data_IF_668329887604
#
_entry.id   IF_668329887604
#
_cell.length_a   1.000
_cell.length_b   1.000
_cell.length_c   1.000
_cell.angle_alpha   90.00
_cell.angle_beta   90.00
_cell.angle_gamma   90.00
#
_symmetry.space_group_name_H-M   'P 1'
#
loop_
_entity.id
_entity.type
_entity.pdbx_description
1 polymer ?
#
# COMPACT_ATOMS: atom_id res chain seq x y z
N UNK A 1 -10.56 -67.10 -0.96
CA UNK A 1 -10.10 -68.17 -2.71
C UNK A 1 -9.50 -67.01 -3.92
N UNK A 2 -8.14 -67.31 -4.12
CA UNK A 2 -7.32 -67.93 -4.69
C UNK A 2 -7.44 -66.36 -6.16
N UNK A 3 -5.96 -66.40 -6.35
CA UNK A 3 -5.02 -66.13 -7.03
C UNK A 3 -4.31 -65.75 -7.68
N UNK A 4 -3.38 -65.06 -7.20
CA UNK A 4 -1.83 -65.37 -8.05
C UNK A 4 -2.22 -65.06 -9.60
N UNK A 5 -0.86 -64.15 -10.45
CA UNK A 5 -0.31 -64.42 -10.74
C UNK A 5 0.39 -63.72 -11.40
N UNK A 6 1.63 -63.09 -11.26
CA UNK A 6 2.89 -62.74 -11.87
C UNK A 6 3.38 -63.14 -13.25
N UNK A 7 3.88 -62.37 -13.70
CA UNK A 7 5.30 -62.24 -14.81
C UNK A 7 5.20 -61.18 -15.78
N UNK A 8 6.68 -60.09 -15.49
CA UNK A 8 8.21 -60.50 -15.54
C UNK A 8 8.81 -60.42 -16.98
N UNK A 9 9.70 -59.84 -17.53
CA UNK A 9 10.32 -60.21 -18.38
C UNK A 9 10.71 -58.64 -18.95
N UNK A 10 11.67 -57.66 -19.37
CA UNK A 10 13.28 -58.39 -19.26
C UNK A 10 13.37 -57.78 -20.90
N UNK A 11 14.29 -56.33 -20.85
CA UNK A 11 15.75 -56.47 -21.55
C UNK A 11 15.85 -56.37 -23.04
N UNK A 12 16.29 -55.62 -23.74
CA UNK A 12 16.93 -55.55 -24.65
C UNK A 12 17.66 -54.80 -24.93
N UNK A 13 19.05 -54.22 -25.17
CA UNK A 13 19.90 -53.40 -25.71
C UNK A 13 20.28 -53.36 -27.11
N UNK A 14 20.40 -51.98 -27.54
CA UNK A 14 21.25 -51.86 -28.84
C UNK A 14 21.56 -51.02 -29.61
N UNK A 15 23.00 -50.86 -28.99
CA UNK A 15 23.75 -49.56 -29.52
C UNK A 15 24.52 -49.87 -31.35
N UNK A 16 25.06 -48.43 -31.33
CA UNK A 16 26.57 -48.64 -32.45
C UNK A 16 25.63 -47.93 -34.05
N UNK A 17 26.30 -47.00 -34.16
CA UNK A 17 27.68 -46.46 -35.31
C UNK A 17 27.16 -45.50 -35.59
N UNK A 18 27.63 -44.36 -36.10
CA UNK A 18 28.93 -43.22 -37.25
C UNK A 18 27.97 -43.96 -39.05
N UNK A 19 28.11 -42.63 -39.20
CA UNK A 19 28.79 -42.33 -40.28
C UNK A 19 28.79 -40.67 -40.72
N UNK A 20 30.02 -40.11 -40.72
CA UNK A 20 29.99 -38.33 -41.58
C UNK A 20 29.44 -38.64 -42.95
N UNK A 21 29.16 -37.12 -43.26
CA UNK A 21 29.83 -36.50 -44.38
C UNK A 21 29.63 -35.51 -44.60
N UNK A 22 30.14 -34.39 -44.45
CA UNK A 22 30.66 -33.12 -44.74
C UNK A 22 30.29 -32.25 -46.27
N UNK A 23 29.39 -30.97 -45.89
CA UNK A 23 29.63 -30.37 -47.17
C UNK A 23 29.20 -28.42 -46.65
N UNK A 24 30.09 -28.06 -46.39
CA UNK A 24 30.97 -26.41 -46.66
C UNK A 24 29.22 -25.69 -46.88
N UNK A 25 29.69 -24.58 -45.61
CA UNK A 25 29.48 -23.26 -46.49
C UNK A 25 28.06 -22.61 -46.09
N UNK A 26 28.74 -21.97 -44.86
CA UNK A 26 28.13 -19.67 -44.73
C UNK A 26 28.68 -19.41 -43.37
N UNK A 27 30.10 -19.21 -43.28
CA UNK A 27 29.75 -18.61 -41.98
C UNK A 27 29.31 -17.21 -41.75
N UNK A 28 27.85 -16.85 -41.40
CA UNK A 28 26.68 -16.10 -40.41
C UNK A 28 27.98 -15.25 -39.11
N UNK A 29 28.76 -14.61 -39.19
CA UNK A 29 29.16 -14.24 -37.93
C UNK A 29 27.97 -13.92 -36.78
N UNK A 30 27.67 -14.67 -36.09
CA UNK A 30 26.85 -14.45 -34.86
C UNK A 30 27.97 -12.95 -34.36
N UNK A 31 27.70 -12.07 -34.18
CA UNK A 31 28.21 -11.25 -32.90
C UNK A 31 27.84 -11.25 -31.66
N UNK A 32 28.31 -11.87 -30.78
CA UNK A 32 28.38 -12.08 -29.51
C UNK A 32 28.22 -10.25 -28.71
N UNK A 33 26.49 -9.92 -28.71
CA UNK A 33 26.26 -8.68 -28.08
C UNK A 33 26.79 -9.00 -26.44
N UNK A 34 27.88 -8.94 -25.89
CA UNK A 34 27.99 -9.08 -24.61
C UNK A 34 26.67 -7.89 -24.20
N UNK A 35 25.90 -8.42 -23.25
CA UNK A 35 24.96 -7.49 -22.35
C UNK A 35 25.45 -7.14 -21.32
N UNK A 36 26.12 -6.40 -21.40
CA UNK A 36 26.89 -5.60 -20.28
C UNK A 36 25.90 -5.23 -19.58
N UNK A 37 25.32 -5.84 -18.52
CA UNK A 37 24.46 -5.27 -17.41
C UNK A 37 25.07 -3.89 -16.98
N UNK A 38 24.30 -2.95 -17.58
CA UNK A 38 24.33 -1.42 -17.24
C UNK A 38 23.73 -1.75 -15.86
N UNK A 39 24.41 -2.27 -14.85
CA UNK A 39 23.76 -1.91 -12.86
C UNK A 39 23.95 -0.62 -13.13
N UNK A 40 23.64 0.30 -13.12
CA UNK A 40 23.68 1.91 -12.45
C UNK A 40 23.47 1.59 -11.03
N UNK A 41 24.06 1.81 -10.62
CA UNK A 41 24.81 2.52 -9.00
C UNK A 41 23.86 3.53 -9.40
N UNK A 42 22.80 3.51 -8.66
CA UNK A 42 21.84 4.66 -8.73
C UNK A 42 22.77 5.00 -6.90
N UNK A 43 23.70 6.27 -6.74
CA UNK A 43 24.17 6.38 -5.88
C UNK A 43 22.83 6.87 -4.72
N UNK A 44 22.84 6.03 -3.53
CA UNK A 44 21.67 6.59 -2.95
C UNK A 44 21.72 7.76 -1.86
N UNK A 45 20.77 8.22 -2.62
CA UNK A 45 20.32 10.02 -2.27
C UNK A 45 20.01 10.30 -0.97
N UNK A 46 20.61 10.86 -0.40
CA UNK A 46 20.18 11.58 1.36
C UNK A 46 18.87 12.28 0.98
N UNK A 47 18.19 11.83 1.73
CA UNK A 47 16.50 11.91 2.28
C UNK A 47 16.81 13.34 2.17
N UNK A 48 17.50 13.80 3.07
CA UNK A 48 17.41 15.24 3.33
C UNK A 48 18.17 16.41 1.92
N UNK A 49 18.74 15.72 1.25
CA UNK A 49 19.39 16.82 0.24
C UNK A 49 18.15 17.00 -0.99
N UNK A 50 16.58 15.88 -1.16
CA UNK A 50 16.29 15.79 -2.31
C UNK A 50 15.46 17.34 -1.69
N UNK A 51 15.95 18.27 -2.86
CA UNK A 51 15.06 19.65 -2.84
C UNK A 51 13.13 19.75 -2.44
N UNK A 52 12.50 20.40 -1.94
CA UNK A 52 11.14 20.59 -2.08
C UNK A 52 10.65 21.46 -3.26
N UNK A 53 9.80 20.46 -4.12
CA UNK A 53 9.27 20.90 -5.12
C UNK A 53 8.00 21.69 -4.77
N UNK A 54 8.09 22.56 -4.89
CA UNK A 54 6.75 23.64 -5.00
C UNK A 54 5.72 23.26 -6.07
N UNK A 55 4.31 23.09 -5.29
CA UNK A 55 2.86 23.19 -6.24
C UNK A 55 2.53 24.44 -6.44
N UNK A 56 1.86 24.19 -8.04
CA UNK A 56 1.10 25.61 -7.91
C UNK A 56 0.42 26.25 -7.58
N UNK A 57 0.20 25.70 -6.35
CA UNK A 57 -1.02 26.84 -5.29
C UNK A 57 0.02 27.48 -4.39
N UNK A 58 1.53 27.51 -4.41
CA UNK A 58 2.29 28.27 -3.93
C UNK A 58 2.65 29.56 -4.20
N UNK A 59 2.18 30.55 -3.11
CA UNK A 59 1.83 32.18 -3.10
C UNK A 59 0.94 32.65 -2.20
N UNK A 60 0.54 33.90 -2.88
CA UNK A 60 0.10 34.61 -1.70
C UNK A 60 -1.78 34.26 -1.42
N UNK A 61 -2.17 33.27 -2.47
CA UNK A 61 -3.80 33.05 -2.16
C UNK A 61 -3.62 31.99 -1.39
N UNK A 62 -2.21 30.83 -1.62
CA UNK A 62 -2.83 29.71 -0.54
C UNK A 62 -2.56 30.21 0.84
N UNK A 63 -1.74 31.76 1.24
CA UNK A 63 -1.31 31.95 2.80
C UNK A 63 -3.20 32.46 3.23
N UNK A 64 -3.75 32.50 2.36
CA UNK A 64 -5.29 33.16 3.01
C UNK A 64 -6.21 31.68 2.91
N UNK A 65 -6.00 30.80 3.23
CA UNK A 65 -6.59 28.92 3.25
C UNK A 65 -7.05 29.17 4.47
N UNK A 66 -8.06 28.88 5.29
CA UNK A 66 -8.28 28.74 6.60
C UNK A 66 -7.44 27.29 7.61
N UNK A 67 -6.81 27.64 8.35
CA UNK A 67 -6.06 26.60 8.86
C UNK A 67 -7.34 25.58 9.77
N UNK A 68 -6.21 24.54 10.39
CA UNK A 68 -7.05 23.59 11.19
C UNK A 68 -8.32 23.12 9.98
N UNK A 69 -9.29 22.30 10.75
CA UNK A 69 -10.07 20.98 9.96
C UNK A 69 -11.83 22.04 8.84
N UNK A 70 -11.07 21.63 8.04
CA UNK A 70 -12.42 21.81 7.33
C UNK A 70 -13.40 20.77 6.34
N UNK A 71 -14.77 21.05 6.13
CA UNK A 71 -15.43 20.31 5.45
C UNK A 71 -15.02 20.60 4.05
N UNK A 72 -14.75 19.87 2.70
CA UNK A 72 -14.90 20.54 1.72
C UNK A 72 -15.60 19.18 0.56
N UNK A 73 -16.38 20.29 -0.53
CA UNK A 73 -16.84 19.74 -0.88
C UNK A 73 -16.31 19.73 -2.69
N UNK A 74 -16.22 18.83 -3.58
CA UNK A 74 -15.60 18.83 -5.10
C UNK A 74 -16.72 18.05 -6.28
N UNK A 75 -16.19 18.28 -7.24
CA UNK A 75 -17.17 17.23 -8.07
C UNK A 75 -15.95 16.43 -9.25
N UNK A 76 -16.35 14.93 -8.85
CA UNK A 76 -15.28 14.43 -9.75
C UNK A 76 -15.90 12.98 -10.62
N UNK A 77 -15.22 13.62 -11.76
CA UNK A 77 -15.77 12.47 -12.62
C UNK A 77 -17.36 12.69 -13.02
N UNK A 78 -17.85 13.56 -12.23
CA UNK A 78 -19.39 14.13 -12.28
C UNK A 78 -20.57 14.03 -11.24
N UNK A 79 -19.73 13.26 -10.32
CA UNK A 79 -19.84 12.94 -9.43
C UNK A 79 -20.08 13.88 -8.05
N UNK A 80 -20.74 14.05 -7.59
CA UNK A 80 -20.67 14.95 -6.11
C UNK A 80 -19.49 14.42 -4.77
N UNK A 81 -18.74 15.01 -4.29
CA UNK A 81 -17.54 14.24 -3.15
C UNK A 81 -17.07 15.00 -2.49
N UNK A 82 -16.59 14.63 -1.05
CA UNK A 82 -17.01 15.45 0.15
C UNK A 82 -15.52 15.06 0.88
N UNK A 83 -14.20 15.89 1.37
CA UNK A 83 -13.56 15.18 2.10
C UNK A 83 -13.22 16.10 3.55
N UNK A 84 -12.40 16.08 4.53
CA UNK A 84 -11.71 16.45 5.10
C UNK A 84 -10.78 17.00 5.16
N UNK A 85 -10.35 18.24 5.23
CA UNK A 85 -8.83 18.87 4.92
C UNK A 85 -8.65 19.59 6.23
N UNK A 86 -7.33 19.55 6.81
CA UNK A 86 -6.90 19.35 7.74
C UNK A 86 -5.36 20.46 7.50
N UNK A 87 -5.51 21.29 7.37
CA UNK A 87 -4.28 22.43 7.28
C UNK A 87 -3.34 22.80 8.54
N UNK A 88 -2.22 22.94 8.49
CA UNK A 88 -1.89 22.70 9.85
C UNK A 88 -1.20 24.32 10.00
N UNK A 89 -1.02 25.08 11.19
CA UNK A 89 -1.13 26.23 11.46
C UNK A 89 -0.08 27.07 11.01
N UNK A 90 1.70 26.48 10.95
CA UNK A 90 2.47 26.43 10.41
C UNK A 90 2.23 26.65 8.56
N UNK A 91 1.65 26.33 8.16
CA UNK A 91 0.92 26.68 6.62
C UNK A 91 1.27 28.13 6.53
N UNK A 92 2.12 28.79 5.91
CA UNK A 92 2.65 30.33 5.38
C UNK A 92 1.86 30.54 4.14
N UNK A 93 1.73 29.32 3.24
CA UNK A 93 1.29 29.34 1.63
C UNK A 93 2.64 30.00 0.63
N UNK A 94 3.89 29.95 0.73
CA UNK A 94 4.72 30.03 0.22
C UNK A 94 5.89 28.96 0.45
N UNK A 95 5.97 28.19 1.97
CA UNK A 95 6.96 27.23 2.02
C UNK A 95 6.39 25.93 1.88
N UNK A 96 6.41 25.02 1.34
CA UNK A 96 6.26 23.84 0.34
C UNK A 96 6.03 22.99 2.19
N UNK A 97 4.77 22.72 1.87
CA UNK A 97 4.66 21.59 3.58
C UNK A 97 4.40 20.11 2.71
N UNK A 98 4.50 18.85 3.47
CA UNK A 98 3.66 17.43 2.62
C UNK A 98 2.49 17.44 2.53
N UNK A 99 1.96 16.19 2.51
CA UNK A 99 0.39 15.82 2.67
C UNK A 99 0.85 14.40 2.34
N UNK A 100 -0.71 14.40 3.28
CA UNK A 100 -0.91 12.84 3.31
C UNK A 100 -2.34 12.43 3.18
N UNK A 101 -2.82 11.54 2.07
CA UNK A 101 -3.76 10.74 2.30
C UNK A 101 -4.21 10.01 3.33
N UNK A 102 -5.40 10.02 3.67
CA UNK A 102 -5.38 8.82 5.13
C UNK A 102 -6.93 8.47 4.92
N UNK A 103 -6.95 6.93 3.97
CA UNK A 103 -8.19 6.92 3.79
C UNK A 103 -8.93 5.65 4.64
N UNK A 104 -10.26 6.21 5.07
CA UNK A 104 -10.81 5.14 5.87
C UNK A 104 -11.05 3.92 5.31
N UNK A 105 -11.89 2.95 6.72
CA UNK A 105 -12.13 1.65 6.09
C UNK A 105 -13.40 1.39 5.90
N UNK A 106 -13.69 0.12 5.20
CA UNK A 106 -15.04 -0.06 4.75
C UNK A 106 -15.83 -0.19 5.83
N UNK A 107 -17.50 0.86 5.51
CA UNK A 107 -18.49 0.88 6.84
C UNK A 107 -17.75 1.84 7.47
N UNK A 108 -17.00 2.30 8.13
CA UNK A 108 -16.34 3.72 8.71
C UNK A 108 -16.46 5.11 8.58
N UNK A 109 -16.02 5.02 7.42
CA UNK A 109 -16.09 6.78 7.01
C UNK A 109 -15.32 7.75 7.53
N UNK A 110 -14.94 8.78 6.32
CA UNK A 110 -13.85 9.89 7.20
C UNK A 110 -14.10 10.44 8.43
N UNK A 111 -15.52 10.37 8.79
CA UNK A 111 -15.15 11.06 10.15
C UNK A 111 -15.20 10.50 11.29
N UNK A 112 -15.31 8.66 11.59
CA UNK A 112 -14.75 8.06 12.06
C UNK A 112 -13.08 7.78 12.28
N UNK A 113 -12.92 8.14 10.78
CA UNK A 113 -11.45 7.80 10.26
C UNK A 113 -10.30 8.78 11.27
N UNK A 114 -10.82 10.14 10.96
CA UNK A 114 -10.18 11.04 11.88
C UNK A 114 -9.73 10.45 13.60
N UNK A 115 -10.71 9.96 13.79
CA UNK A 115 -10.40 9.42 15.43
C UNK A 115 -9.66 8.07 15.19
N UNK A 116 -9.85 7.34 14.40
CA UNK A 116 -8.79 6.43 13.95
C UNK A 116 -7.56 6.30 14.22
N UNK A 117 -7.32 7.21 13.20
CA UNK A 117 -6.08 7.39 12.84
C UNK A 117 -5.08 8.57 13.42
N UNK A 118 -5.61 9.58 13.76
CA UNK A 118 -5.42 10.76 14.61
C UNK A 118 -4.71 11.86 13.81
N UNK A 119 -4.27 11.24 12.71
CA UNK A 119 -3.18 12.25 11.54
C UNK A 119 -3.50 13.62 11.41
N UNK A 120 -5.00 13.66 11.33
CA UNK A 120 -5.02 15.32 11.56
C UNK A 120 -4.43 15.97 12.44
N UNK A 121 -4.58 15.77 13.63
CA UNK A 121 -3.88 15.95 14.92
C UNK A 121 -2.54 15.87 14.96
N UNK A 122 -2.19 15.18 14.39
CA UNK A 122 -0.73 14.60 14.04
C UNK A 122 0.00 15.41 13.17
N UNK A 123 -0.79 15.77 12.11
CA UNK A 123 -0.27 16.77 10.97
C UNK A 123 0.06 17.75 11.95
N UNK A 124 -0.98 18.93 12.33
CA UNK A 124 -0.62 19.57 12.92
C UNK A 124 0.50 20.14 13.35
N UNK A 125 1.38 19.02 14.29
CA UNK A 125 2.23 18.80 15.37
C UNK A 125 3.34 19.03 14.47
N UNK A 126 3.21 18.07 13.32
CA UNK A 126 3.98 17.89 12.27
C UNK A 126 4.48 19.00 11.08
N UNK A 127 3.60 20.15 10.86
CA UNK A 127 3.54 20.65 9.87
C UNK A 127 3.24 20.06 8.52
N UNK A 128 2.45 19.27 8.41
CA UNK A 128 2.01 18.54 6.97
C UNK A 128 0.21 18.87 6.95
N UNK A 129 -0.17 18.91 5.56
CA UNK A 129 -1.67 19.02 5.32
C UNK A 129 -2.02 17.28 5.29
N UNK A 130 -3.10 17.19 5.86
CA UNK A 130 -3.89 15.82 5.94
C UNK A 130 -5.32 16.15 4.85
N UNK A 131 -5.83 15.05 4.27
CA UNK A 131 -6.48 15.00 3.27
C UNK A 131 -7.41 13.21 4.05
N UNK A 132 -8.61 13.68 4.35
CA UNK A 132 -9.81 12.52 4.83
C UNK A 132 -10.61 12.36 3.77
N UNK A 133 -10.90 11.61 2.71
CA UNK A 133 -12.59 11.96 1.84
C UNK A 133 -12.65 10.86 2.04
N UNK A 134 -13.84 11.32 1.71
CA UNK A 134 -15.11 10.04 1.98
C UNK A 134 -15.13 8.93 0.32
N UNK A 135 -15.33 8.09 1.03
CA UNK A 135 -15.66 6.52 -0.19
C UNK A 135 -17.28 7.09 -0.42
N UNK A 136 -17.67 6.12 -1.44
CA UNK A 136 -18.74 6.27 -1.86
C UNK A 136 -19.54 5.14 -1.11
N UNK A 137 -21.03 5.28 -2.02
CA UNK A 137 -22.21 4.48 -1.90
C UNK A 137 -22.69 4.15 -0.42
N UNK A 138 -24.33 3.79 -0.48
CA UNK A 138 -24.93 3.25 0.38
C UNK A 138 -24.05 2.82 2.25
N UNK A 139 -22.81 1.95 2.00
CA UNK A 139 -21.74 1.72 2.64
C UNK A 139 -20.54 2.35 2.09
N UNK A 140 -20.31 3.27 3.07
CA UNK A 140 -18.79 3.98 2.96
C UNK A 140 -17.90 3.09 2.46
N UNK A 141 -17.62 2.88 1.37
CA UNK A 141 -16.19 1.86 0.87
C UNK A 141 -15.24 2.77 -0.20
N UNK A 142 -14.68 2.30 -0.91
CA UNK A 142 -13.35 2.01 -1.96
C UNK A 142 -13.65 1.05 -2.32
N UNK A 143 -13.66 1.66 -3.68
CA UNK A 143 -13.50 0.78 -5.67
C UNK A 143 -11.53 0.71 -5.83
N UNK A 144 -10.83 -0.61 -5.48
CA UNK A 144 -10.02 -0.60 -5.67
C UNK A 144 -9.60 -0.80 -6.93
N UNK A 145 -10.27 -0.91 -8.23
CA UNK A 145 -9.81 -1.43 -9.09
C UNK A 145 -9.30 0.07 -10.05
N UNK A 146 -8.12 -0.62 -10.93
CA UNK A 146 -7.13 0.17 -11.44
C UNK A 146 -8.56 1.26 -12.68
N UNK A 147 -8.45 2.79 -12.41
CA UNK A 147 -8.97 3.16 -13.52
C UNK A 147 -10.49 3.77 -12.47
N UNK A 148 -11.01 2.78 -11.73
CA UNK A 148 -12.34 3.18 -10.92
C UNK A 148 -12.52 4.84 -10.59
N UNK A 149 -13.36 5.02 -10.55
CA UNK A 149 -14.41 6.39 -9.95
C UNK A 149 -13.46 7.20 -8.88
N UNK A 150 -13.27 5.65 -7.82
CA UNK A 150 -12.67 6.60 -6.59
C UNK A 150 -11.19 7.04 -6.74
N UNK A 151 -10.58 6.31 -7.53
CA UNK A 151 -9.22 6.48 -7.76
C UNK A 151 -8.80 7.77 -8.67
N UNK A 152 -9.64 8.38 -9.68
CA UNK A 152 -10.17 9.17 -10.12
C UNK A 152 -10.19 10.04 -9.23
N UNK A 153 -11.48 10.20 -8.12
CA UNK A 153 -11.83 11.25 -7.72
C UNK A 153 -10.04 11.34 -6.36
N UNK A 154 -9.57 10.50 -6.28
CA UNK A 154 -8.59 10.75 -5.42
C UNK A 154 -7.25 11.54 -5.89
N UNK A 155 -7.12 11.21 -7.23
CA UNK A 155 -6.09 12.16 -8.04
C UNK A 155 -6.81 13.55 -8.13
N UNK A 156 -8.00 13.35 -8.78
CA UNK A 156 -8.51 15.01 -8.71
C UNK A 156 -8.49 15.50 -7.51
N UNK A 157 -8.15 15.31 -6.24
CA UNK A 157 -7.98 15.38 -5.00
C UNK A 157 -6.67 16.07 -4.59
N UNK A 158 -5.46 15.34 -4.87
CA UNK A 158 -4.71 15.58 -5.10
C UNK A 158 -4.14 16.77 -5.95
N UNK A 159 -4.51 17.44 -7.59
CA UNK A 159 -4.80 18.15 -8.16
C UNK A 159 -5.16 19.13 -7.90
N UNK A 160 -6.33 19.11 -6.94
CA UNK A 160 -7.29 20.12 -5.96
C UNK A 160 -6.22 20.62 -4.78
N UNK A 161 -5.81 20.16 -4.25
CA UNK A 161 -4.71 20.09 -2.96
C UNK A 161 -3.14 21.23 -3.59
N UNK A 162 -2.92 20.47 -4.47
CA UNK A 162 -1.54 21.27 -4.97
C UNK A 162 -1.90 22.03 -5.61
N UNK A 163 -3.18 22.74 -6.59
CA UNK A 163 -3.76 23.75 -6.86
C UNK A 163 -3.67 24.73 -5.88
N UNK A 164 -4.47 24.59 -4.75
CA UNK A 164 -4.76 25.73 -3.74
C UNK A 164 -4.25 25.93 -2.65
N UNK A 165 -2.72 24.99 -2.58
CA UNK A 165 -1.71 24.87 -1.24
C UNK A 165 -0.67 24.93 -1.86
N UNK A 166 0.41 25.04 -0.66
CA UNK A 166 1.80 25.10 -1.11
C UNK A 166 1.92 23.80 -0.66
N UNK A 167 1.76 22.68 -1.26
CA UNK A 167 2.32 21.37 -0.95
C UNK A 167 3.73 20.87 -1.76
N UNK A 168 4.72 20.24 -0.93
CA UNK A 168 5.45 19.69 -1.52
C UNK A 168 5.36 18.61 -2.25
N UNK A 169 5.74 18.48 -3.81
CA UNK A 169 5.41 17.59 -4.31
C UNK A 169 6.33 16.46 -4.62
N UNK A 170 7.16 16.38 -3.51
CA UNK A 170 8.22 15.45 -3.45
C UNK A 170 7.99 14.53 -2.02
N UNK A 171 6.93 15.61 -1.56
CA UNK A 171 6.28 14.37 0.01
C UNK A 171 5.35 14.41 0.07
N UNK A 172 4.46 13.73 -0.97
CA UNK A 172 3.04 13.16 -1.29
C UNK A 172 2.99 11.72 -0.77
N UNK A 173 2.22 11.53 0.61
CA UNK A 173 2.04 9.99 0.97
C UNK A 173 0.49 9.67 0.84
N UNK A 174 0.54 8.32 0.85
CA UNK A 174 -0.86 7.97 1.43
C UNK A 174 -0.67 6.50 2.54
N UNK A 175 -1.68 6.92 3.47
CA UNK A 175 -1.94 5.80 4.40
C UNK A 175 -3.64 5.37 3.96
N UNK A 176 -4.09 4.51 5.48
CA UNK A 176 -5.52 4.44 5.36
C UNK A 176 -5.38 3.02 5.70
N UNK A 177 -7.17 2.84 6.61
CA UNK A 177 -7.10 1.34 7.50
C UNK A 177 -7.95 0.42 6.67
N UNK A 178 -7.87 -1.15 6.35
CA UNK A 178 -8.42 -1.93 6.01
C UNK A 178 -8.50 -1.78 4.47
N UNK A 179 -9.85 -1.37 4.40
CA UNK A 179 -10.58 -1.60 2.62
C UNK A 179 -10.07 -0.17 2.47
N UNK A 180 -9.52 1.19 2.89
CA UNK A 180 -8.57 2.61 3.23
C UNK A 180 -7.08 1.52 2.82
N UNK A 181 -6.29 1.04 3.53
CA UNK A 181 -5.18 -0.01 2.74
C UNK A 181 -5.39 -0.59 2.22
N UNK A 182 -6.19 -1.21 1.31
CA UNK A 182 -6.08 -1.85 -0.02
C UNK A 182 -6.46 -0.57 -1.02
N UNK A 183 -7.09 0.43 -0.77
CA UNK A 183 -7.02 1.71 -1.38
C UNK A 183 -5.77 2.27 -1.71
N UNK A 184 -4.98 2.62 -0.51
CA UNK A 184 -3.34 2.75 -0.65
C UNK A 184 -2.41 2.28 -1.35
N UNK A 185 -3.24 0.54 -1.55
CA UNK A 185 -2.02 -0.16 -2.05
C UNK A 185 -2.32 0.36 -3.62
N UNK A 186 -3.80 0.56 -3.69
CA UNK A 186 -3.98 0.84 -5.62
C UNK A 186 -3.97 2.68 -5.72
N UNK A 187 -3.84 3.07 -4.80
CA UNK A 187 -2.87 4.90 -5.27
C UNK A 187 -1.41 4.86 -5.22
N UNK A 188 -0.95 3.81 -4.19
CA UNK A 188 0.45 3.77 -4.86
C UNK A 188 0.74 3.11 -6.08
N UNK A 189 -0.14 1.90 -6.86
CA UNK A 189 0.09 2.22 -7.89
C UNK A 189 0.29 2.79 -8.88
N UNK A 190 -1.29 3.12 -8.86
CA UNK A 190 -2.01 3.93 -10.16
C UNK A 190 -1.03 5.67 -10.31
N UNK A 191 -0.60 5.82 -9.01
CA UNK A 191 -0.03 7.11 -9.01
C UNK A 191 1.45 7.24 -8.42
N UNK A 192 1.85 6.07 -9.37
CA UNK A 192 3.34 5.46 -8.57
C UNK A 192 4.41 6.67 -8.70
N UNK A 193 4.01 7.76 -9.44
CA UNK A 193 4.99 8.57 -10.02
C UNK A 193 4.61 10.24 -9.23
N UNK A 194 3.44 10.02 -8.45
CA UNK A 194 3.34 11.10 -7.63
C UNK A 194 3.53 11.15 -6.12
N UNK A 195 3.20 9.51 -5.54
CA UNK A 195 3.36 9.02 -4.05
C UNK A 195 4.62 8.93 -4.32
N UNK A 196 5.43 9.54 -2.80
CA UNK A 196 6.59 9.02 -2.23
C UNK A 196 6.59 7.95 -1.72
N UNK A 197 5.45 7.54 -1.08
CA UNK A 197 5.68 6.49 -0.28
C UNK A 197 4.14 6.06 0.42
N UNK A 198 3.98 4.75 1.13
CA UNK A 198 2.65 4.36 1.21
C UNK A 198 2.71 3.72 2.59
N UNK A 199 1.94 3.80 3.56
CA UNK A 199 1.80 3.21 5.15
C UNK A 199 0.27 2.31 5.10
N UNK A 200 0.47 1.15 4.56
CA UNK A 200 -1.31 0.64 4.74
C UNK A 200 -1.26 -0.41 6.22
N UNK A 201 -2.70 0.13 6.67
CA UNK A 201 -2.79 -0.23 7.82
C UNK A 201 -4.36 -1.23 8.05
N UNK A 202 -3.87 -2.87 8.59
CA UNK A 202 -4.74 -3.59 8.69
C UNK A 202 -5.23 -4.36 7.69
N UNK A 203 -4.28 -4.06 6.70
CA UNK A 203 -4.85 -4.08 5.20
C UNK A 203 -3.11 -3.97 4.38
N UNK A 204 -3.20 -4.76 3.52
CA UNK A 204 -2.14 -4.41 2.18
C UNK A 204 -2.71 -5.59 0.80
N UNK A 205 -2.35 -5.19 -0.17
CA UNK A 205 -3.02 -5.82 -1.53
C UNK A 205 -1.63 -5.84 -2.57
N UNK A 206 -1.61 -6.96 -3.62
CA UNK A 206 -1.10 -7.12 -4.46
C UNK A 206 -2.44 -6.60 -5.95
N UNK A 207 -1.92 -5.56 -6.28
CA UNK A 207 -3.11 -4.66 -7.35
C UNK A 207 -2.65 -5.29 -8.71
N UNK A 208 -4.14 -5.58 -9.08
CA UNK A 208 -3.83 -6.66 -10.33
C UNK A 208 -3.56 -5.58 -11.58
N UNK A 209 -3.07 -6.08 -12.28
CA UNK A 209 -2.83 -4.88 -13.43
C UNK A 209 -1.81 -4.09 -13.45
N UNK A 210 -1.15 -3.33 -11.63
CA UNK A 210 -0.34 -2.69 -11.67
C UNK A 210 1.07 -2.71 -12.15
N UNK A 211 1.57 -1.62 -12.97
CA UNK A 211 2.84 -1.60 -13.76
C UNK A 211 3.35 -0.34 -13.18
N UNK A 212 4.52 -0.01 -12.41
CA UNK A 212 5.10 0.53 -11.67
C UNK A 212 5.98 1.08 -12.75
N UNK A 213 6.20 2.50 -12.72
CA UNK A 213 7.71 3.47 -13.23
C UNK A 213 8.75 2.94 -12.26
N UNK A 214 8.08 3.07 -11.25
CA UNK A 214 9.51 3.29 -10.27
C UNK A 214 8.82 2.31 -9.13
N UNK A 215 9.85 2.02 -7.89
CA UNK A 215 9.70 1.66 -6.53
C UNK A 215 8.49 2.34 -6.01
N UNK A 216 7.68 2.00 -5.25
CA UNK A 216 7.22 3.03 -4.30
C UNK A 216 7.49 1.69 -2.83
N UNK A 217 8.41 3.03 -1.60
CA UNK A 217 8.81 2.59 -0.53
C UNK A 217 7.43 2.06 0.22
N UNK A 218 7.70 1.06 1.23
CA UNK A 218 5.82 0.75 1.56
C UNK A 218 6.54 0.34 3.64
N UNK A 219 5.81 1.01 4.04
CA UNK A 219 5.76 0.54 5.77
C UNK A 219 4.17 0.30 5.82
N UNK A 220 4.00 -1.25 6.12
CA UNK A 220 2.89 -1.83 7.04
C UNK A 220 2.67 -2.43 7.89
N UNK A 221 1.85 -2.42 8.96
CA UNK A 221 0.98 -2.26 9.90
C UNK A 221 -0.13 -3.61 9.95
N UNK A 222 0.75 -4.36 10.94
CA UNK A 222 -0.80 -5.84 10.78
C UNK A 222 -0.46 -6.64 12.41
N UNK A 223 -1.79 -7.15 12.27
CA UNK A 223 -2.40 -7.88 13.08
C UNK A 223 -2.05 -9.15 13.70
N UNK A 224 -1.80 -9.77 14.07
CA UNK A 224 -2.19 -11.77 13.74
C UNK A 224 -3.16 -12.25 13.76
N UNK A 225 -3.95 -11.31 15.26
CA UNK A 225 -5.24 -11.67 15.56
C UNK A 225 -6.33 -11.54 14.87
N UNK A 226 -6.01 -10.33 13.30
CA UNK A 226 -7.15 -9.68 12.59
C UNK A 226 -7.86 -10.54 12.45
N UNK A 227 -9.65 -10.51 12.84
CA UNK A 227 -10.30 -10.79 12.60
C UNK A 227 -11.52 -10.53 11.22
N UNK A 228 -11.00 -9.55 10.58
CA UNK A 228 -11.61 -8.98 9.40
C UNK A 228 -10.46 -9.18 8.49
N UNK A 229 -9.03 -8.48 8.54
CA UNK A 229 -8.34 -9.08 6.98
C UNK A 229 -7.44 -10.38 8.26
N UNK A 230 -7.42 -11.29 7.48
CA UNK A 230 -7.11 -12.36 8.70
C UNK A 230 -5.64 -12.12 8.12
N UNK A 231 -4.70 -11.99 8.94
CA UNK A 231 -2.71 -12.51 8.76
C UNK A 231 -2.39 -12.99 7.86
N UNK A 232 -3.51 -14.90 7.75
CA UNK A 232 -2.59 -15.46 6.91
C UNK A 232 -3.92 -15.66 5.78
N UNK A 233 -4.48 -14.76 5.37
CA UNK A 233 -5.32 -14.50 4.38
C UNK A 233 -6.61 -14.55 4.33
N UNK A 234 -7.39 -13.92 3.06
CA UNK A 234 -8.64 -13.85 3.03
C UNK A 234 -9.30 -13.20 3.89
N UNK A 235 -10.97 -12.99 4.15
CA UNK A 235 -11.91 -12.00 5.28
C UNK A 235 -12.20 -13.28 5.98
N UNK A 236 -11.83 -12.83 7.26
CA UNK A 236 -12.47 -12.88 8.44
C UNK A 236 -13.54 -12.79 8.88
N UNK A 237 -14.31 -13.92 10.00
CA UNK A 237 -16.03 -13.76 10.39
C UNK A 237 -16.58 -12.01 10.03
N UNK A 238 -15.67 -11.24 11.43
CA UNK A 238 -16.12 -9.98 11.31
C UNK A 238 -16.03 -9.45 10.20
N UNK A 239 -15.23 -9.43 9.16
CA UNK A 239 -15.50 -8.88 7.51
C UNK A 239 -16.93 -9.45 7.29
N UNK A 240 -17.13 -10.51 7.05
CA UNK A 240 -18.58 -11.57 6.99
C UNK A 240 -19.61 -10.90 7.33
N UNK A 241 -19.59 -10.22 8.51
CA UNK A 241 -20.68 -9.74 9.33
C UNK A 241 -21.01 -8.71 8.94
N UNK A 242 -20.03 -7.44 8.16
CA UNK A 242 -20.31 -6.14 8.03
C UNK A 242 -21.25 -5.62 6.82
N UNK A 243 -22.02 -4.50 7.15
CA UNK A 243 -22.93 -4.49 5.76
C UNK A 243 -23.06 -5.14 4.49
N UNK A 244 -23.36 -5.39 3.79
CA UNK A 244 -23.88 -5.75 2.45
C UNK A 244 -23.24 -4.01 1.79
N UNK A 245 -22.16 -4.06 0.79
CA UNK A 245 -22.09 -2.64 0.02
C UNK A 245 -23.38 -2.03 -0.47
N UNK A 246 -24.48 -2.96 -1.13
CA UNK A 246 -25.83 -2.27 -1.61
C UNK A 246 -26.74 -1.57 -1.34
N UNK A 247 -26.13 -1.61 0.49
CA UNK A 247 -26.73 -1.22 1.48
C UNK A 247 -28.71 -1.81 1.77
N UNK A 248 -28.35 -2.97 1.05
CA UNK A 248 -29.32 -4.08 1.09
C UNK A 248 -30.28 -4.37 2.92
N UNK A 249 -29.55 -4.19 3.61
CA UNK A 249 -29.96 -4.34 5.34
C UNK A 249 -28.94 -6.06 5.11
N UNK A 250 -28.15 -6.38 4.51
CA UNK A 250 -27.87 -7.80 4.18
C UNK A 250 -26.64 -7.73 5.28
N UNK A 251 -25.92 -8.91 5.21
CA UNK A 251 -24.82 -8.98 5.62
C UNK A 251 -23.51 -8.96 4.75
N UNK A 252 -22.66 -8.93 4.15
CA UNK A 252 -21.24 -9.07 3.36
C UNK A 252 -21.07 -10.43 2.75
N UNK A 253 -20.95 -11.27 3.82
CA UNK A 253 -21.08 -12.93 3.91
C UNK A 253 -22.28 -13.70 3.29
N UNK A 254 -23.45 -12.42 3.23
CA UNK A 254 -24.38 -13.05 2.29
C UNK A 254 -24.63 -13.03 1.00
N UNK A 255 -23.39 -12.27 0.65
CA UNK A 255 -23.56 -11.49 -0.95
C UNK A 255 -22.57 -12.52 -1.71
N UNK A 256 -21.96 -13.34 -0.98
CA UNK A 256 -20.85 -14.01 -1.16
C UNK A 256 -21.40 -15.48 -1.60
N UNK A 257 -20.99 -16.40 -2.81
CA UNK A 257 -21.08 -17.58 -2.96
C UNK A 257 -20.08 -18.44 -1.58
N UNK A 258 -21.04 -19.96 -1.35
CA UNK A 258 -20.34 -20.59 -0.61
C UNK A 258 -18.67 -20.73 -0.84
N UNK A 259 -18.47 -20.62 -2.07
CA UNK A 259 -16.89 -21.10 -2.46
C UNK A 259 -16.37 -19.63 -2.14
N UNK A 260 -16.63 -18.53 -2.37
CA UNK A 260 -16.05 -17.46 -2.07
C UNK A 260 -15.73 -17.34 0.02
N UNK A 261 -17.01 -17.29 0.49
CA UNK A 261 -16.76 -17.60 1.86
C UNK A 261 -16.11 -18.37 2.43
N UNK A 262 -15.54 -20.02 1.58
CA UNK A 262 -14.82 -20.91 2.43
C UNK A 262 -13.61 -20.77 2.23
N UNK A 263 -13.10 -20.18 0.73
CA UNK A 263 -12.12 -19.72 -0.02
C UNK A 263 -11.63 -18.69 0.50
N UNK A 264 -10.25 -19.13 1.47
CA UNK A 264 -9.53 -17.74 1.92
C UNK A 264 -8.73 -17.49 0.67
N UNK A 265 -9.60 -16.57 -0.05
CA UNK A 265 -9.66 -16.07 -1.16
C UNK A 265 -8.38 -14.66 -0.84
N UNK A 266 -6.93 -15.26 -1.20
CA UNK A 266 -6.36 -13.89 -1.11
C UNK A 266 -4.87 -14.46 -0.14
N UNK A 267 -4.16 -13.75 -0.52
CA UNK A 267 -2.98 -14.42 -0.01
C UNK A 267 -2.65 -14.08 1.33
N UNK A 268 -1.54 -14.64 2.46
CA UNK A 268 -1.22 -13.71 3.59
C UNK A 268 -0.39 -12.60 3.33
N UNK A 269 -0.67 -12.33 3.92
CA UNK A 269 0.11 -10.88 4.58
C UNK A 269 1.32 -10.82 4.04
N UNK A 270 1.92 -11.93 4.79
CA UNK A 270 3.93 -11.93 4.18
C UNK A 270 3.91 -12.25 2.66
N UNK A 271 2.89 -12.93 2.36
CA UNK A 271 3.11 -13.73 0.95
C UNK A 271 2.90 -11.72 0.21
N UNK A 272 1.95 -11.34 0.24
CA UNK A 272 1.46 -9.77 0.06
C UNK A 272 2.83 -9.06 -0.04
N UNK A 273 3.54 -8.78 0.72
CA UNK A 273 4.51 -8.10 1.37
C UNK A 273 5.91 -8.83 0.73
N UNK A 274 6.45 -10.00 0.54
CA UNK A 274 6.88 -10.39 -0.18
C UNK A 274 6.90 -9.96 -1.84
N UNK A 275 5.35 -9.82 -2.25
CA UNK A 275 5.23 -9.77 -3.85
C UNK A 275 5.58 -8.07 -3.65
N UNK A 276 5.04 -7.31 -2.30
CA UNK A 276 5.70 -5.48 -2.44
C UNK A 276 7.17 -5.48 -2.95
N UNK A 277 8.01 -6.37 -1.96
CA UNK A 277 9.34 -6.68 -2.15
C UNK A 277 10.14 -6.71 -3.18
N UNK A 278 9.63 -8.15 -3.92
CA UNK A 278 10.08 -8.14 -5.14
C UNK A 278 9.78 -7.21 -5.94
N UNK A 279 8.46 -6.82 -6.22
CA UNK A 279 8.42 -5.78 -6.89
C UNK A 279 9.00 -4.33 -6.84
N UNK A 280 9.09 -4.09 -5.33
CA UNK A 280 10.55 -2.60 -5.20
C UNK A 280 11.77 -3.62 -5.56
N UNK A 281 12.09 -4.61 -6.33
CA UNK A 281 14.04 -4.89 -6.48
C UNK A 281 14.19 -5.22 -5.11
N UNK A 282 13.64 -6.14 -3.95
CA UNK A 282 14.81 -6.27 -3.12
C UNK A 282 14.89 -7.77 -3.55
N UNK A 283 16.02 -8.23 -3.16
CA UNK A 283 16.91 -9.06 -2.82
C UNK A 283 15.52 -10.21 -2.42
N UNK A 284 16.02 -12.02 -3.24
CA UNK A 284 15.30 -13.03 -3.06
C UNK A 284 15.17 -13.86 -1.59
N UNK A 285 16.35 -12.40 -0.75
CA UNK A 285 16.52 -12.97 0.32
C UNK A 285 15.49 -13.49 1.50
N UNK A 286 15.27 -13.45 2.58
CA UNK A 286 14.52 -13.99 3.77
C UNK A 286 14.64 -12.47 4.27
N UNK A 287 13.36 -11.97 4.57
CA UNK A 287 13.51 -10.63 5.18
C UNK A 287 14.39 -10.69 6.95
N UNK A 288 15.07 -9.28 7.62
CA UNK A 288 15.22 -9.87 8.83
C UNK A 288 13.83 -9.58 9.54
N UNK A 289 14.22 -9.83 10.99
CA UNK A 289 12.92 -9.92 12.04
C UNK A 289 13.62 -9.28 12.82
N UNK A 290 13.22 -8.21 13.63
CA UNK A 290 13.91 -7.60 14.48
C UNK A 290 12.68 -7.27 16.05
N UNK A 291 12.69 -7.97 16.96
CA UNK A 291 11.60 -7.52 17.90
C UNK A 291 11.81 -6.08 18.65
N UNK A 292 11.20 -5.31 18.10
CA UNK A 292 11.48 -4.03 18.54
C UNK A 292 10.17 -3.61 19.99
N UNK A 293 9.72 -4.35 20.19
CA UNK A 293 8.41 -3.92 21.60
C UNK A 293 8.19 -5.55 21.92
N UNK A 294 7.27 -5.91 23.13
CA UNK A 294 6.94 -7.48 23.49
C UNK A 294 5.96 -8.40 22.73
N UNK A 295 5.31 -6.77 21.99
CA UNK A 295 3.83 -7.55 20.99
C UNK A 295 4.25 -7.18 19.42
N UNK A 296 5.58 -6.33 19.37
CA UNK A 296 5.48 -5.86 18.02
C UNK A 296 7.07 -6.20 17.03
N UNK A 297 6.83 -7.31 16.02
CA UNK A 297 8.19 -7.62 15.36
C UNK A 297 8.37 -6.15 14.04
N UNK A 298 9.26 -5.92 13.76
CA UNK A 298 9.74 -5.02 12.31
C UNK A 298 10.74 -6.16 11.48
N UNK A 299 10.12 -6.60 10.97
CA UNK A 299 10.09 -7.24 9.12
C UNK A 299 10.48 -6.52 7.71
N UNK A 300 12.09 -6.58 7.93
CA UNK A 300 12.65 -5.97 7.12
C UNK A 300 12.88 -6.70 6.17
N UNK A 301 12.77 -6.34 4.88
CA UNK A 301 13.07 -7.34 3.02
C UNK A 301 14.11 -6.50 2.73
N UNK A 302 14.77 -7.41 1.98
CA UNK A 302 16.18 -6.70 1.72
C UNK A 302 16.07 -6.07 0.37
N UNK A 303 15.84 -4.59 0.43
CA UNK A 303 15.66 -3.88 -0.79
C UNK A 303 16.80 -2.90 -1.02
N UNK A 304 17.00 -2.56 -2.06
CA UNK A 304 18.04 -0.81 -2.34
C UNK A 304 16.87 0.20 -1.33
N UNK A 305 17.95 1.15 -1.16
CA UNK A 305 17.87 2.22 -0.51
C UNK A 305 17.35 3.38 -1.31
N UNK A 306 15.54 3.47 -0.61
CA UNK A 306 14.69 4.09 -1.70
C UNK A 306 13.27 3.35 -1.85
N UNK A 307 13.78 1.85 -1.97
CA UNK A 307 12.54 0.92 -2.14
C UNK A 307 12.04 0.02 -1.35
N UNK A 308 12.39 0.49 0.06
CA UNK A 308 12.26 0.12 1.35
C UNK A 308 10.85 -0.85 1.35
N UNK A 309 10.62 -2.03 2.03
CA UNK A 309 9.36 -2.60 1.94
C UNK A 309 9.43 -3.39 3.51
N UNK A 310 8.38 -2.44 4.11
CA UNK A 310 8.95 -3.44 5.80
C UNK A 310 7.19 -3.46 6.31
N UNK A 311 7.19 -4.52 7.08
CA UNK A 311 6.36 -5.22 7.95
C UNK A 311 6.29 -4.95 9.70
N UNK A 312 5.49 -4.19 10.34
CA UNK A 312 5.25 -4.07 11.63
C UNK A 312 3.81 -5.29 11.79
N UNK A 313 4.40 -6.92 12.26
CA UNK A 313 3.72 -7.19 12.62
C UNK A 313 3.57 -7.08 13.99
N UNK A 314 2.16 -7.10 14.60
CA UNK A 314 1.73 -7.07 15.88
C UNK A 314 1.15 -8.56 16.16
N UNK A 315 1.69 -9.19 17.47
CA UNK A 315 1.39 -10.69 17.89
C UNK A 315 0.07 -10.45 18.82
N UNK A 316 -0.86 -11.01 18.23
CA UNK A 316 -2.01 -10.99 18.38
C UNK A 316 -2.74 -9.75 18.81
N UNK A 317 -2.38 -8.63 17.93
CA UNK A 317 -3.24 -7.47 17.21
C UNK A 317 -4.44 -7.50 16.57
N UNK A 318 -5.22 -6.71 16.73
CA UNK A 318 -6.65 -7.18 16.21
C UNK A 318 -6.54 -6.07 14.58
N UNK A 319 -7.63 -6.04 14.55
CA UNK A 319 -7.84 -4.76 12.87
C UNK A 319 -7.95 -3.25 13.77
N UNK A 320 -6.66 -3.10 14.00
CA UNK A 320 -6.96 -1.39 14.80
C UNK A 320 -5.85 -0.67 14.69
N UNK A 321 -5.06 0.91 14.82
CA UNK A 321 -4.39 1.26 14.16
C UNK A 321 -3.42 1.45 15.64
N UNK A 322 -2.20 0.84 15.33
CA UNK A 322 -1.26 0.59 16.31
C UNK A 322 -0.61 2.69 16.89
N UNK A 323 -0.82 2.14 18.16
CA UNK A 323 -0.89 3.65 19.09
C UNK A 323 -2.37 4.55 19.34
N UNK A 324 -2.98 3.92 18.88
CA UNK A 324 -4.92 4.71 18.52
C UNK A 324 -5.22 4.95 19.67
N UNK A 325 -6.20 5.44 20.71
CA UNK A 325 -6.42 5.45 21.98
C UNK A 325 -7.56 5.07 21.04
N UNK A 326 -8.05 5.40 20.22
CA UNK A 326 -9.37 5.52 19.97
C UNK A 326 -9.90 3.70 19.21
N UNK A 327 -8.91 3.27 18.73
CA UNK A 327 -8.71 2.35 18.72
C UNK A 327 -9.11 1.17 19.33
N UNK A 328 -8.74 1.44 21.27
CA UNK A 328 -8.15 0.90 22.06
C UNK A 328 -9.55 0.98 22.77
N UNK A 329 -10.12 2.17 22.92
CA UNK A 329 -11.37 2.28 23.51
C UNK A 329 -12.54 1.83 22.87
N UNK A 330 -12.61 1.03 21.62
CA UNK A 330 -13.32 0.07 20.67
C UNK A 330 -13.00 -1.34 20.58
N UNK A 331 -12.29 -1.62 21.64
CA UNK A 331 -11.09 -3.27 21.23
C UNK A 331 -12.59 -4.27 21.31
N UNK A 332 -13.64 -4.08 21.57
CA UNK A 332 -14.39 -5.36 21.53
C UNK A 332 -15.24 -5.49 19.60
N UNK A 333 -14.67 -4.29 18.96
CA UNK A 333 -15.32 -4.15 17.59
C UNK A 333 -13.63 -4.26 17.03
N UNK A 334 -12.91 -3.55 16.90
CA UNK A 334 -11.35 -3.90 16.76
C UNK A 334 -10.75 -5.30 16.99
N UNK A 335 -10.39 -5.77 17.96
CA UNK A 335 -9.89 -6.40 18.79
C UNK A 335 -8.70 -5.87 19.84
N UNK A 336 -7.68 -6.19 20.02
CA UNK A 336 -6.74 -5.61 21.12
C UNK A 336 -5.70 -4.80 19.50
N UNK A 337 -5.63 -3.62 20.16
CA UNK A 337 -4.68 -2.56 19.77
C UNK A 337 -3.06 -2.30 20.91
N UNK A 338 -1.96 -2.65 19.88
CA UNK A 338 -0.75 -2.65 20.44
C UNK A 338 -0.44 -0.88 20.93
N UNK A 339 -0.28 -0.63 22.25
CA UNK A 339 0.18 0.55 22.66
C UNK A 339 1.66 0.97 22.89
N UNK A 340 2.38 -0.30 22.62
CA UNK A 340 4.14 -0.13 22.52
C UNK A 340 4.98 0.31 21.57
N UNK A 341 3.88 0.65 19.94
CA UNK A 341 4.33 1.67 19.25
C UNK A 341 3.54 2.23 18.67
N UNK A 342 3.73 3.76 18.00
CA UNK A 342 2.82 4.40 17.49
C UNK A 342 2.99 4.45 15.98
N UNK A 343 1.44 4.17 15.41
CA UNK A 343 1.84 3.99 13.78
C UNK A 343 2.13 5.66 13.35
N UNK A 344 1.81 6.91 13.79
CA UNK A 344 1.97 7.72 13.21
C UNK A 344 3.12 8.20 13.27
N UNK A 345 3.98 8.02 14.30
CA UNK A 345 5.31 8.38 14.80
C UNK A 345 6.49 7.89 13.62
N UNK A 346 5.97 6.30 13.55
CA UNK A 346 6.82 5.12 12.54
C UNK A 346 6.64 5.62 10.94
N UNK A 347 4.94 5.79 10.86
CA UNK A 347 5.08 6.07 9.31
C UNK A 347 5.58 7.64 8.58
N UNK A 348 5.74 8.67 9.65
CA UNK A 348 5.99 9.40 9.23
C UNK A 348 7.82 9.52 9.49
N UNK A 349 8.25 8.84 10.27
CA UNK A 349 9.60 8.59 10.24
C UNK A 349 10.17 8.32 8.85
N UNK A 350 9.15 7.14 8.41
CA UNK A 350 9.20 6.31 7.11
C UNK A 350 9.35 7.01 5.90
N UNK A 351 8.13 7.79 5.96
CA UNK A 351 7.84 9.12 5.17
C UNK A 351 8.98 10.16 4.91
N UNK A 352 9.17 10.54 5.50
CA UNK A 352 10.23 11.80 5.79
C UNK A 352 11.91 11.29 4.93
N UNK A 353 12.54 9.68 5.17
CA UNK A 353 13.38 9.33 5.03
C UNK A 353 12.77 8.54 3.52
N UNK A 354 11.69 9.26 2.86
CA UNK A 354 11.04 8.14 1.70
C UNK A 354 10.89 9.58 0.27
N UNK A 355 11.42 10.77 0.10
CA UNK A 355 10.93 11.83 -0.65
C UNK A 355 11.08 10.89 -2.07
N UNK A 356 10.00 11.92 -2.97
CA UNK A 356 10.14 11.16 -4.73
C UNK A 356 11.29 11.93 -5.00
N UNK A 357 12.02 11.14 -5.58
CA UNK A 357 13.33 11.44 -6.58
C UNK A 357 12.79 11.58 -7.78
N UNK A 358 12.99 13.19 -8.15
CA UNK A 358 12.89 13.34 -9.82
C UNK A 358 13.43 13.00 -10.32
N UNK A 359 12.92 12.40 -11.72
CA UNK A 359 14.30 11.32 -12.76
C UNK A 359 14.50 12.21 -13.06
N UNK A 360 16.58 12.22 -13.16
CA UNK A 360 17.46 12.89 -13.93
C UNK A 360 16.90 13.30 -15.17
N UNK A 361 16.81 14.07 -15.76
CA UNK A 361 16.18 14.48 -17.16
C UNK A 361 17.51 14.11 -18.10
#
# INVERSE_FOLDING_TARGET
MRSIVRTSGVLALGAVLMLSACSSGSTAKASNVNAREVKAKVAAVDPASVPMAKSSGCGAGAAGIAKGQTKETMTSGGDARWYFRQVPPAHDGTTPVPLVLDLHGYSEGAQIHLLMSGLSTFGDAKGFVTLTPQGTGPVARWDTTLGSKDLKFLGDLLDTAESQLCIDTNRVFVTGLSNGAFMTSAVACQFNDRIAAAAPVAGVRTIKGCTFKRSVPLVAFHGTGDQYVTFDGGLGQKALDLPAPDGSGKKLGDTLTPAQRTARSGDSIPTIMAAWAKRNGCAATLPTEDAIATDVTKVTYPCPKGAETILYRVTSGGHSWPGSTFSQSIVNIVGPTTMNVNADEIMWAFFMQHPLIPATK
#
